data_IF_328224249755
#
_entry.id   IF_328224249755
#
_cell.length_a   1.000
_cell.length_b   1.000
_cell.length_c   1.000
_cell.angle_alpha   90.00
_cell.angle_beta   90.00
_cell.angle_gamma   90.00
#
_symmetry.space_group_name_H-M   'P 1'
#
loop_
_entity.id
_entity.type
_entity.pdbx_description
1 polymer ?
#
# COMPACT_ATOMS: atom_id res chain seq x y z
N UNK A 1 -12.86 0.93 -18.43
CA UNK A 1 -11.46 0.45 -17.31
C UNK A 1 -10.40 1.59 -17.16
N UNK A 2 -10.21 2.45 -15.63
CA UNK A 2 -9.26 3.36 -15.68
C UNK A 2 -8.03 2.87 -15.41
N UNK A 3 -7.29 4.12 -15.72
CA UNK A 3 -5.64 3.38 -15.31
C UNK A 3 -5.80 3.14 -14.24
N UNK A 4 -6.07 2.80 -13.20
CA UNK A 4 -5.85 2.19 -11.66
C UNK A 4 -5.72 0.77 -11.49
N UNK A 5 -6.67 0.92 -12.44
CA UNK A 5 -7.72 -0.36 -12.69
C UNK A 5 -6.62 -1.61 -13.62
N UNK A 6 -5.61 -1.13 -14.50
CA UNK A 6 -4.55 -1.39 -14.84
C UNK A 6 -3.76 -1.80 -13.74
N UNK A 7 -3.05 -0.67 -13.19
CA UNK A 7 -2.26 -0.83 -11.76
C UNK A 7 -2.78 -2.26 -10.72
N UNK A 8 -3.81 -1.85 -10.68
CA UNK A 8 -4.24 -2.69 -9.65
C UNK A 8 -3.98 -4.28 -9.69
N UNK A 9 -4.50 -4.44 -11.33
CA UNK A 9 -4.71 -5.70 -11.36
C UNK A 9 -2.96 -6.31 -11.58
N UNK A 10 -2.36 -5.16 -11.93
CA UNK A 10 -0.64 -5.89 -12.16
C UNK A 10 0.08 -6.24 -10.58
N UNK A 11 -0.86 -5.04 -10.07
CA UNK A 11 -0.23 -5.17 -8.47
C UNK A 11 -0.74 -6.53 -7.51
N UNK A 12 -2.16 -6.76 -7.76
CA UNK A 12 -2.38 -8.21 -7.40
C UNK A 12 -1.89 -9.46 -7.84
N UNK A 13 -1.68 -9.28 -8.98
CA UNK A 13 -0.64 -10.77 -10.02
C UNK A 13 0.65 -10.69 -9.29
N UNK A 14 1.30 -9.41 -9.31
CA UNK A 14 2.84 -9.51 -8.82
C UNK A 14 2.56 -10.39 -6.79
N UNK A 15 1.57 -9.74 -5.97
CA UNK A 15 1.88 -9.99 -4.82
C UNK A 15 1.39 -11.32 -4.41
N UNK A 16 2.17 -11.74 -3.87
CA UNK A 16 2.25 -13.32 -3.50
C UNK A 16 1.41 -13.41 -2.00
N UNK A 17 0.92 -14.24 -1.51
CA UNK A 17 0.36 -14.88 -0.06
C UNK A 17 1.61 -15.04 0.81
N UNK A 18 2.66 -14.39 1.56
CA UNK A 18 3.77 -14.66 2.59
C UNK A 18 4.47 -13.96 2.21
N UNK A 19 4.22 -12.99 1.17
CA UNK A 19 5.35 -11.48 0.71
C UNK A 19 5.69 -11.04 2.05
N UNK A 20 6.67 -10.80 2.59
CA UNK A 20 6.90 -9.18 3.00
C UNK A 20 7.11 -8.35 2.92
N UNK A 21 7.16 -7.08 3.23
CA UNK A 21 6.41 -5.82 2.75
C UNK A 21 7.39 -5.06 3.70
N UNK A 22 8.52 -4.56 3.82
CA UNK A 22 8.98 -3.64 4.47
C UNK A 22 8.03 -1.98 4.59
N UNK A 23 7.83 -1.70 5.75
CA UNK A 23 7.27 0.29 5.49
C UNK A 23 8.40 0.96 5.02
N UNK A 24 7.93 1.92 4.50
CA UNK A 24 8.57 3.01 3.16
C UNK A 24 7.51 4.04 3.62
N UNK A 25 8.50 4.91 3.43
CA UNK A 25 8.09 6.59 3.42
C UNK A 25 9.30 7.07 2.80
N UNK A 26 8.64 8.20 1.93
CA UNK A 26 9.67 9.01 0.97
C UNK A 26 10.95 9.79 1.73
N UNK A 27 10.70 10.71 2.65
CA UNK A 27 11.39 11.36 3.92
C UNK A 27 12.07 10.15 4.53
N UNK A 28 12.48 9.12 5.31
CA UNK A 28 13.23 8.37 5.84
C UNK A 28 13.59 6.92 5.03
N UNK A 29 13.01 6.50 4.06
CA UNK A 29 13.09 5.20 3.01
C UNK A 29 12.41 4.49 4.27
N UNK A 30 13.11 2.83 4.07
CA UNK A 30 12.97 1.35 4.76
C UNK A 30 12.98 1.76 6.56
N UNK A 31 11.62 1.69 7.19
CA UNK A 31 11.77 1.72 8.41
C UNK A 31 11.09 0.41 9.20
N UNK A 32 12.17 0.09 10.21
CA UNK A 32 11.23 -0.85 11.56
C UNK A 32 10.92 -2.27 10.51
N UNK A 33 10.07 -2.74 11.27
CA UNK A 33 9.02 -4.35 11.40
C UNK A 33 8.18 -4.11 9.75
N UNK A 34 8.11 -4.93 8.70
CA UNK A 34 7.29 -4.85 7.89
C UNK A 34 5.64 -5.69 7.82
N UNK A 35 5.05 -5.62 6.70
CA UNK A 35 3.84 -6.22 7.02
C UNK A 35 4.17 -7.26 6.01
N UNK A 36 3.08 -8.59 6.54
CA UNK A 36 3.41 -9.97 5.66
C UNK A 36 1.79 -9.70 4.88
N UNK A 37 1.92 -10.19 3.06
CA UNK A 37 0.72 -10.29 2.96
C UNK A 37 0.11 -11.81 3.40
N UNK A 38 -0.93 -11.76 3.63
CA UNK A 38 -2.36 -12.95 3.68
C UNK A 38 -2.94 -13.35 2.66
N UNK A 39 -3.73 -12.50 2.05
CA UNK A 39 -4.55 -12.89 1.20
C UNK A 39 -4.68 -11.57 -0.22
N UNK A 40 -5.00 -12.09 -1.16
CA UNK A 40 -5.39 -11.03 -2.41
C UNK A 40 -6.95 -11.67 -3.04
N UNK A 41 -7.36 -10.68 -3.13
CA UNK A 41 -8.93 -10.40 -3.53
C UNK A 41 -9.59 -9.56 -4.52
N UNK A 42 -10.33 -9.59 -5.67
CA UNK A 42 -10.19 -8.51 -7.01
C UNK A 42 -10.47 -7.37 -6.31
N UNK A 43 -10.75 -7.09 -4.90
CA UNK A 43 -11.46 -5.81 -4.31
C UNK A 43 -10.52 -5.83 -3.16
N UNK A 44 -9.55 -6.50 -2.82
CA UNK A 44 -9.30 -6.19 -1.41
C UNK A 44 -7.54 -6.75 -1.05
N UNK A 45 -6.67 -6.72 0.01
CA UNK A 45 -5.80 -6.89 0.06
C UNK A 45 -5.43 -7.20 1.36
N UNK A 46 -5.57 -8.50 2.33
CA UNK A 46 -5.09 -8.75 3.05
C UNK A 46 -3.65 -9.09 4.23
N UNK A 47 -3.79 -7.72 4.93
CA UNK A 47 -2.16 -8.04 5.62
C UNK A 47 -2.18 -8.41 6.85
N UNK A 48 -1.10 -9.02 7.75
CA UNK A 48 -0.28 -8.97 8.95
C UNK A 48 0.16 -8.10 9.00
N UNK A 49 -0.02 -6.84 10.12
CA UNK A 49 1.04 -6.02 10.38
C UNK A 49 1.59 -6.32 11.34
N UNK A 50 2.59 -5.73 11.76
CA UNK A 50 3.96 -6.67 12.91
C UNK A 50 2.86 -5.67 14.17
N UNK A 51 3.13 -6.80 15.01
CA UNK A 51 2.70 -6.58 16.51
C UNK A 51 1.29 -6.64 16.77
N UNK A 52 0.45 -6.49 15.62
CA UNK A 52 -1.25 -6.12 15.59
C UNK A 52 -1.38 -8.61 15.46
N UNK A 53 -2.63 -7.95 16.97
CA UNK A 53 -3.00 -9.55 16.35
C UNK A 53 -4.45 -10.39 15.86
N UNK A 54 -4.48 -8.90 15.04
CA UNK A 54 -5.57 -9.27 13.88
C UNK A 54 -4.79 -8.59 12.22
N UNK A 55 -5.26 -9.56 11.90
CA UNK A 55 -5.14 -8.82 9.79
C UNK A 55 -6.22 -7.94 9.76
N UNK A 56 -5.79 -7.20 8.59
CA UNK A 56 -6.02 -6.01 8.29
C UNK A 56 -6.51 -6.09 6.74
N UNK A 57 -7.60 -5.82 6.75
CA UNK A 57 -8.37 -5.93 4.92
C UNK A 57 -8.14 -4.88 4.64
N UNK A 58 -7.17 -4.80 3.33
CA UNK A 58 -8.04 -3.25 2.84
C UNK A 58 -8.45 -2.98 1.53
N UNK A 59 -9.03 -2.08 1.10
CA UNK A 59 -10.35 -2.05 0.14
C UNK A 59 -9.32 -1.72 -1.12
N UNK A 60 -9.54 -2.25 -2.03
CA UNK A 60 -9.23 -1.69 -3.79
C UNK A 60 -9.16 0.24 -3.65
N UNK A 61 -10.57 0.47 -2.34
CA UNK A 61 -10.95 1.94 -3.25
C UNK A 61 -9.74 2.71 -2.28
N UNK A 62 -9.42 2.26 -0.98
CA UNK A 62 -8.23 3.36 -0.29
C UNK A 62 -7.25 3.25 -0.68
N UNK A 63 -6.58 2.08 -1.63
CA UNK A 63 -5.57 1.74 -2.74
C UNK A 63 -5.88 2.80 -3.90
N UNK A 64 -6.92 3.04 -4.19
CA UNK A 64 -7.63 4.05 -5.37
C UNK A 64 -7.05 5.57 -4.55
N UNK A 65 -7.87 5.92 -3.51
CA UNK A 65 -7.69 7.34 -2.75
C UNK A 65 -6.63 7.91 -2.52
N UNK A 66 -4.95 6.70 -2.02
CA UNK A 66 -3.80 7.15 -2.37
C UNK A 66 -2.57 7.24 -3.83
N UNK A 67 -3.45 6.45 -4.90
CA UNK A 67 -3.03 6.20 -6.23
C UNK A 67 -3.17 7.68 -6.38
N UNK A 68 -4.61 8.03 -6.46
CA UNK A 68 -4.98 9.65 -7.69
C UNK A 68 -4.10 10.56 -6.40
N UNK A 69 -3.36 10.30 -5.10
CA UNK A 69 -2.51 11.29 -4.28
C UNK A 69 -0.90 11.13 -4.39
N UNK A 70 -0.46 9.78 -5.46
CA UNK A 70 1.01 9.47 -5.35
C UNK A 70 1.75 9.80 -5.74
N UNK A 71 1.55 10.72 -6.60
CA UNK A 71 2.47 12.21 -7.29
C UNK A 71 3.17 12.55 -6.75
N UNK A 72 1.86 13.71 -5.55
CA UNK A 72 1.97 14.30 -5.75
C UNK A 72 3.01 14.63 -3.68
N UNK A 73 2.74 12.70 -3.27
CA UNK A 73 3.09 12.25 -1.93
C UNK A 73 5.07 11.80 -2.61
N UNK A 74 5.43 11.92 -3.28
CA UNK A 74 6.35 11.25 -3.81
C UNK A 74 7.50 12.66 -3.85
N UNK A 75 6.87 13.67 -4.61
CA UNK A 75 7.58 14.63 -4.52
C UNK A 75 7.52 15.55 -3.88
N UNK A 76 7.02 15.25 -2.27
CA UNK A 76 6.97 15.57 -1.14
C UNK A 76 6.07 17.19 -1.21
N UNK A 77 5.11 16.76 -2.24
CA UNK A 77 4.08 18.12 -2.18
C UNK A 77 2.87 17.83 -1.40
N UNK A 78 2.86 16.66 -0.93
CA UNK A 78 1.63 15.65 0.24
C UNK A 78 2.11 15.25 1.44
N UNK A 79 1.61 16.10 2.66
CA UNK A 79 1.94 15.07 3.80
C UNK A 79 1.20 13.88 4.01
N UNK A 80 1.86 12.88 4.35
CA UNK A 80 1.45 11.96 4.55
C UNK A 80 0.05 11.93 5.78
N UNK A 81 -0.35 12.99 6.75
CA UNK A 81 -0.91 13.23 7.83
C UNK A 81 -2.58 13.60 6.95
N UNK A 82 -2.26 14.54 5.35
CA UNK A 82 -3.42 14.85 4.94
C UNK A 82 -3.75 13.43 3.88
N UNK A 83 -3.39 12.50 3.40
CA UNK A 83 -3.38 11.17 2.94
C UNK A 83 -4.12 10.00 3.91
N UNK A 84 -3.89 10.21 5.22
CA UNK A 84 -4.15 9.16 6.07
C UNK A 84 -5.79 10.12 6.61
N UNK A 85 -6.34 11.21 6.39
CA UNK A 85 -7.49 11.64 6.25
C UNK A 85 -8.66 11.52 5.65
N UNK A 86 -8.07 10.90 4.17
CA UNK A 86 -8.80 9.72 3.23
C UNK A 86 -8.92 8.41 3.68
N UNK A 87 -7.94 7.80 4.32
CA UNK A 87 -7.88 6.54 4.72
C UNK A 87 -7.06 5.95 5.86
N UNK A 88 -7.78 4.88 6.85
CA UNK A 88 -6.57 4.62 8.15
C UNK A 88 -5.39 4.08 7.09
N UNK A 89 -5.56 3.15 5.96
CA UNK A 89 -4.13 2.31 5.80
C UNK A 89 -3.50 3.34 5.39
N UNK A 90 -3.38 4.07 5.03
CA UNK A 90 -2.62 4.89 4.71
C UNK A 90 -0.88 4.47 4.37
N UNK A 91 -0.70 4.04 5.43
CA UNK A 91 1.06 3.11 5.81
C UNK A 91 1.19 2.35 5.18
N UNK A 92 -0.05 1.55 5.43
CA UNK A 92 0.13 0.10 4.82
C UNK A 92 0.07 0.32 3.17
N UNK A 93 -0.71 0.94 2.55
CA UNK A 93 -0.91 1.01 1.06
C UNK A 93 0.28 1.71 0.38
N UNK A 94 0.84 2.89 1.20
CA UNK A 94 2.28 3.76 0.44
C UNK A 94 3.24 2.46 0.77
N UNK A 95 3.27 1.88 1.54
CA UNK A 95 4.82 0.76 1.40
C UNK A 95 4.34 -0.31 0.49
N UNK A 96 2.96 -0.83 -0.14
CA UNK A 96 2.52 -2.22 -1.12
C UNK A 96 2.78 -0.89 -2.29
N UNK A 97 2.49 0.09 -2.64
CA UNK A 97 3.01 0.81 -3.76
C UNK A 97 4.09 1.23 -4.63
N UNK A 98 4.70 1.52 -2.94
CA UNK A 98 6.03 1.74 -3.25
C UNK A 98 7.16 0.35 -3.59
N UNK A 99 6.52 -0.83 -2.94
CA UNK A 99 7.03 -1.93 -3.41
C UNK A 99 6.96 -2.61 -4.58
N UNK A 100 5.81 -2.14 -4.83
CA UNK A 100 5.10 -2.78 -6.82
C UNK A 100 6.14 -2.16 -7.46
N UNK A 101 6.00 -0.36 -7.56
CA UNK A 101 7.07 0.40 -8.10
C UNK A 101 8.67 0.01 -8.27
N UNK A 102 8.95 -0.24 -7.10
CA UNK A 102 10.77 -0.58 -6.88
C UNK A 102 10.71 -1.56 -7.53
N UNK A 103 9.63 -2.41 -7.85
CA UNK A 103 10.00 -4.06 -8.38
C UNK A 103 10.44 -5.12 -7.68
N UNK A 104 9.41 -6.07 -7.78
CA UNK A 104 9.83 -7.22 -7.52
C UNK A 104 11.32 -7.84 -7.72
#
# INVERSE_FOLDING_TARGET
MDQFDLIWNELIASLEPGTEIKHWNPYNGYLGEGLTIVSRDPDSISIDPPRVWNSQVIPKNDFKLVWDNWGDYLDLRLERRKIHALTDHSKYIISILHWYETGC
#
